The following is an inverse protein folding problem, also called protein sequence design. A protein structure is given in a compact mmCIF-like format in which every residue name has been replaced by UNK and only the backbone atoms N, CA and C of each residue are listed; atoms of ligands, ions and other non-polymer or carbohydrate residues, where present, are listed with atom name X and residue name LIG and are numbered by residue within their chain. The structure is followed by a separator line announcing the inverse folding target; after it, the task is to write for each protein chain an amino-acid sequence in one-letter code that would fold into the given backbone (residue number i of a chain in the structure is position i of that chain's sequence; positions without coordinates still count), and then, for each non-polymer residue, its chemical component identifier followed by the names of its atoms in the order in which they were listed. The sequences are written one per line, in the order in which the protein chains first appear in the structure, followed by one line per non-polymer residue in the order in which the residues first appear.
data_IF_564254861982
#
_entry.id   IF_564254861982
#
_cell.length_a   1.000
_cell.length_b   1.000
_cell.length_c   1.000
_cell.angle_alpha   90.00
_cell.angle_beta   90.00
_cell.angle_gamma   90.00
#
_symmetry.space_group_name_H-M   'P 1'
#
loop_
_entity.id
_entity.type
_entity.pdbx_description
1 polymer ?
#
# COMPACT_ATOMS: atom_id res chain seq x y z
N UNK A 1 2.52 -25.13 -13.09
CA UNK A 1 1.80 -23.18 -13.25
C UNK A 1 1.75 -22.58 -12.25
N UNK A 2 2.10 -21.74 -11.48
CA UNK A 2 1.42 -21.24 -10.39
C UNK A 2 0.66 -19.88 -10.48
N UNK A 3 -0.68 -20.23 -10.32
CA UNK A 3 -1.72 -19.41 -11.41
C UNK A 3 -1.30 -17.68 -10.11
N UNK A 4 -0.66 -16.65 -10.76
CA UNK A 4 -0.94 -15.36 -9.70
C UNK A 4 -2.32 -15.07 -9.80
N UNK A 5 -3.10 -15.67 -10.03
CA UNK A 5 -4.48 -15.21 -9.85
C UNK A 5 -4.76 -15.06 -8.39
N UNK A 6 -5.49 -13.64 -8.40
CA UNK A 6 -5.50 -13.32 -6.69
C UNK A 6 -4.62 -13.19 -5.64
N UNK A 7 -3.74 -13.17 -6.02
CA UNK A 7 -2.80 -13.22 -4.93
C UNK A 7 -2.56 -12.05 -4.06
N UNK A 8 -3.17 -10.47 -4.72
CA UNK A 8 -3.10 -9.46 -3.94
C UNK A 8 -4.70 -9.02 -3.17
N UNK A 9 -5.78 -10.06 -3.08
CA UNK A 9 -6.85 -9.90 -2.60
C UNK A 9 -6.36 -10.96 -1.24
N UNK A 10 -5.84 -12.26 -1.65
CA UNK A 10 -4.94 -13.10 -0.28
C UNK A 10 -4.18 -11.90 0.67
N UNK A 11 -3.36 -11.26 0.06
CA UNK A 11 -2.52 -10.79 0.91
C UNK A 11 -2.82 -9.67 1.65
N UNK A 12 -3.78 -8.71 1.37
CA UNK A 12 -4.33 -7.25 1.92
C UNK A 12 -6.14 -7.29 2.08
N UNK A 13 -6.61 -8.27 1.48
CA UNK A 13 -8.00 -8.48 1.28
C UNK A 13 -8.85 -8.71 2.94
N UNK A 14 -8.49 -9.16 3.73
CA UNK A 14 -8.47 -9.53 4.95
C UNK A 14 -7.97 -8.21 6.25
N UNK A 15 -7.21 -7.70 5.58
CA UNK A 15 -6.54 -6.84 6.34
C UNK A 15 -7.51 -5.43 6.96
N UNK A 16 -6.91 -5.44 8.40
CA UNK A 16 -7.84 -4.25 9.63
C UNK A 16 -6.91 -3.68 9.48
N UNK A 17 -7.26 -2.26 10.54
CA UNK A 17 -6.25 -1.32 11.14
C UNK A 17 -6.04 -0.13 10.44
N UNK A 18 -5.19 0.35 11.02
CA UNK A 18 -4.28 1.22 9.69
C UNK A 18 -2.62 0.74 9.29
N UNK A 19 -3.09 0.91 8.47
CA UNK A 19 -1.85 0.60 7.69
C UNK A 19 -0.94 0.93 6.76
N UNK A 20 0.47 0.73 7.14
CA UNK A 20 1.47 1.09 6.23
C UNK A 20 1.69 -0.11 4.72
N UNK A 21 1.63 0.06 3.43
CA UNK A 21 1.81 0.02 2.03
C UNK A 21 3.10 0.44 2.39
N UNK A 22 4.78 -0.66 2.16
CA UNK A 22 5.66 -0.06 1.71
C UNK A 22 6.36 -0.70 0.13
N UNK A 23 6.15 0.28 -0.75
CA UNK A 23 6.59 0.26 -2.24
C UNK A 23 5.35 -0.10 -2.88
N UNK A 24 4.09 0.98 -3.08
CA UNK A 24 2.90 0.76 -3.13
C UNK A 24 2.83 0.98 -5.12
N UNK A 25 4.72 1.20 -5.66
CA UNK A 25 4.20 1.28 -7.42
C UNK A 25 2.99 1.95 -7.71
N UNK A 26 2.29 1.45 -8.31
CA UNK A 26 0.88 2.22 -9.25
C UNK A 26 0.33 2.03 -8.34
N UNK A 27 -0.07 1.27 -7.26
CA UNK A 27 -0.84 0.72 -6.84
C UNK A 27 -1.64 -0.18 -7.04
N UNK A 28 -1.27 -1.35 -7.42
CA UNK A 28 -1.57 -2.14 -8.01
C UNK A 28 -2.69 -3.32 -6.45
N UNK A 29 -1.95 -2.82 -5.27
CA UNK A 29 -2.62 -3.65 -4.33
C UNK A 29 -3.74 -3.09 -3.60
N UNK A 30 -4.52 -1.38 -3.89
CA UNK A 30 -5.01 -0.69 -3.45
C UNK A 30 -6.08 -0.84 -3.69
N UNK A 31 -6.92 -1.62 -4.72
CA UNK A 31 -8.31 -1.67 -5.16
C UNK A 31 -8.59 -3.04 -3.83
N UNK A 32 -7.68 -3.83 -3.72
CA UNK A 32 -7.88 -4.99 -2.80
C UNK A 32 -8.19 -4.71 -1.27
N UNK A 33 -7.59 -3.76 -0.52
CA UNK A 33 -8.04 -3.23 0.69
C UNK A 33 -9.67 -3.19 0.76
N UNK A 34 -9.99 -3.78 1.93
CA UNK A 34 -11.42 -3.49 1.94
C UNK A 34 -11.49 -3.54 3.28
N UNK A 35 -10.79 -3.65 4.36
CA UNK A 35 -11.28 -3.56 5.66
C UNK A 35 -10.38 -2.89 6.56
N UNK A 36 -9.35 -1.87 6.17
CA UNK A 36 -8.53 -0.90 6.27
C UNK A 36 -9.30 0.08 7.18
N UNK A 37 -8.91 0.37 7.96
CA UNK A 37 -9.17 1.79 8.90
C UNK A 37 -8.56 3.07 8.03
N UNK A 38 -7.07 2.93 7.58
CA UNK A 38 -6.77 3.80 6.56
C UNK A 38 -5.39 2.97 5.81
N UNK A 39 -5.42 3.27 4.60
CA UNK A 39 -3.81 2.78 4.42
C UNK A 39 -3.02 3.93 3.70
N UNK A 40 -1.78 3.64 4.96
CA UNK A 40 -0.98 4.60 4.03
C UNK A 40 0.06 3.97 3.30
N UNK A 41 0.90 4.54 2.18
CA UNK A 41 1.52 4.03 0.89
C UNK A 41 2.51 4.38 0.42
N UNK A 42 3.87 4.62 0.59
CA UNK A 42 4.95 4.89 -0.09
C UNK A 42 5.65 4.57 -1.12
N UNK A 43 6.36 5.20 -2.05
CA UNK A 43 6.81 5.05 -3.03
C UNK A 43 8.01 6.11 -3.35
N UNK A 44 8.95 5.50 -3.59
CA UNK A 44 10.13 6.69 -3.94
C UNK A 44 10.17 7.34 -5.06
N UNK A 45 9.57 6.56 -6.00
CA UNK A 45 9.49 7.11 -7.83
C UNK A 45 8.25 7.84 -7.51
N UNK A 46 8.66 9.05 -7.40
CA UNK A 46 6.88 10.20 -7.78
C UNK A 46 6.22 10.37 -8.97
N UNK A 47 6.68 8.92 -10.31
CA UNK A 47 5.65 9.48 -11.14
C UNK A 47 4.78 8.05 -10.83
N UNK A 48 5.64 7.04 -10.33
CA UNK A 48 4.82 5.81 -9.86
C UNK A 48 3.53 6.33 -8.72
N UNK A 49 4.01 7.03 -7.65
CA UNK A 49 3.35 7.63 -6.64
C UNK A 49 2.13 8.32 -6.94
N UNK A 50 2.23 9.30 -8.11
CA UNK A 50 1.60 10.04 -9.05
C UNK A 50 0.14 9.04 -9.52
N UNK A 51 0.72 8.06 -10.02
CA UNK A 51 -0.55 7.17 -10.49
C UNK A 51 -1.06 6.18 -9.75
N UNK A 52 -0.15 5.82 -8.11
CA UNK A 52 -0.89 5.19 -7.52
C UNK A 52 -1.48 6.57 -6.64
N UNK A 53 -1.63 7.52 -6.35
CA UNK A 53 -2.11 8.44 -5.65
C UNK A 53 -3.92 8.93 -6.62
N UNK A 54 -3.95 8.84 -7.98
CA UNK A 54 -4.88 8.44 -8.66
C UNK A 54 -5.42 7.47 -8.55
N UNK A 55 -5.46 6.13 -8.35
CA UNK A 55 -5.86 4.70 -8.03
C UNK A 55 -6.34 4.72 -6.19
N UNK A 56 -5.61 5.13 -5.53
CA UNK A 56 -5.98 5.44 -4.20
C UNK A 56 -7.44 6.84 -4.05
N UNK A 57 -7.40 7.54 -4.89
CA UNK A 57 -8.83 8.32 -4.92
C UNK A 57 -9.86 7.84 -5.50
N UNK A 58 -9.88 6.93 -6.24
CA UNK A 58 -10.97 5.85 -6.47
C UNK A 58 -11.21 4.72 -5.36
N UNK A 59 -10.80 4.69 -4.27
CA UNK A 59 -10.93 3.57 -3.32
C UNK A 59 -12.09 4.35 -2.31
N UNK A 60 -12.91 3.07 -1.64
CA UNK A 60 -13.61 4.11 -0.81
C UNK A 60 -13.22 3.86 0.80
N UNK A 61 -11.77 2.80 0.93
CA UNK A 61 -11.18 3.37 1.98
C UNK A 61 -10.48 4.36 1.81
N UNK A 62 -10.22 5.45 2.97
CA UNK A 62 -9.21 6.36 3.30
C UNK A 62 -7.95 6.06 2.64
N UNK A 63 -6.90 6.69 1.77
CA UNK A 63 -5.62 6.13 1.25
C UNK A 63 -5.18 7.74 1.36
N UNK A 64 -3.68 7.61 1.80
CA UNK A 64 -2.40 8.34 1.64
C UNK A 64 -1.11 7.75 0.98
N UNK A 65 -0.34 8.50 0.07
CA UNK A 65 0.07 7.98 -0.88
C UNK A 65 1.04 9.30 -0.54
N UNK A 66 2.42 8.62 -0.31
CA UNK A 66 3.60 9.93 -0.17
C UNK A 66 5.18 9.33 -0.98
N UNK A 67 5.66 10.86 -1.33
CA UNK A 67 7.14 10.10 -1.96
C UNK A 67 7.84 9.75 -0.93
N UNK A 68 8.16 8.98 -0.63
CA UNK A 68 9.35 8.88 0.48
C UNK A 68 9.83 7.34 0.04
N UNK A 69 11.14 6.86 0.32
CA UNK A 69 12.09 5.49 0.44
C UNK A 69 11.99 5.04 1.83
N UNK A 70 11.50 3.53 2.02
CA UNK A 70 11.50 2.63 3.05
C UNK A 70 12.02 2.93 4.03
N UNK A 71 13.09 3.20 3.33
CA UNK A 71 14.65 3.77 4.28
C UNK A 71 14.32 4.77 5.56
N UNK A 72 13.62 5.53 5.12
CA UNK A 72 13.41 7.29 5.79
C UNK A 72 11.80 6.99 5.91
N UNK A 73 11.07 6.64 6.58
CA UNK A 73 9.74 7.01 6.54
C UNK A 73 9.29 7.60 7.55
N UNK A 74 8.36 8.38 6.56
CA UNK A 74 7.74 10.07 7.82
C UNK A 74 6.98 9.65 8.84
N UNK A 75 7.13 8.71 9.18
CA UNK A 75 5.78 8.58 9.96
C UNK A 75 6.52 8.23 11.59
N UNK A 76 6.36 8.24 12.76
CA UNK A 76 6.39 8.11 13.92
C UNK A 76 6.24 6.64 14.30
N UNK A 77 7.43 6.06 15.69
CA UNK A 77 7.27 4.49 15.60
C UNK A 77 5.69 4.39 16.64
N UNK A 78 5.39 2.77 16.00
CA UNK A 78 4.23 2.38 16.71
C UNK A 78 2.76 3.06 15.98
N UNK A 79 3.22 3.72 14.75
CA UNK A 79 1.68 4.30 14.24
C UNK A 79 1.29 3.22 13.50
N UNK A 80 1.45 2.02 13.12
CA UNK A 80 0.81 0.89 11.95
C UNK A 80 0.61 -0.01 13.23
N UNK A 81 -0.90 -0.66 12.26
CA UNK A 81 -1.09 -1.80 13.26
C UNK A 81 -0.55 -3.16 12.61
N UNK A 82 -0.54 -2.87 11.14
CA UNK A 82 -0.08 -3.70 10.05
C UNK A 82 1.17 -3.23 9.09
N UNK A 83 1.94 -3.72 8.73
CA UNK A 83 3.02 -3.33 7.57
C UNK A 83 2.65 -4.13 6.44
N UNK A 84 2.96 -4.04 5.09
CA UNK A 84 2.80 -4.73 4.16
C UNK A 84 3.47 -4.15 3.17
N UNK A 85 4.21 -5.14 2.29
CA UNK A 85 5.97 -5.42 1.07
C UNK A 85 5.35 -6.46 0.54
N UNK A 86 5.20 -5.69 -0.73
CA UNK A 86 5.07 -6.97 -2.07
C UNK A 86 6.22 -6.88 -2.86
N UNK A 87 7.02 -7.73 -3.08
CA UNK A 87 8.25 -7.69 -4.17
C UNK A 87 8.90 -6.05 -4.34
N UNK A 88 9.72 -5.68 -2.90
CA UNK A 88 10.36 -4.57 -3.01
C UNK A 88 11.66 -4.89 -2.60
N UNK A 89 11.72 -5.94 -1.80
CA UNK A 89 13.77 -6.19 -0.85
C UNK A 89 13.89 -7.11 -2.11
N UNK A 90 15.02 -6.78 -2.88
CA UNK A 90 15.94 -7.15 -3.20
C UNK A 90 16.87 -7.08 -3.53
#
# INVERSE_FOLDING_TARGET
MVAFWGWRQRLVGELQGTILEIGVGEGANLPYYRHATHVYAIEPDSTRAARAKTVAAQQKIPMTVEVAPAEELPYPADAFDVVVSSLVFC
#
